data_IF_761388242300
#
_entry.id   IF_761388242300
#
_cell.length_a   1.000
_cell.length_b   1.000
_cell.length_c   1.000
_cell.angle_alpha   90.00
_cell.angle_beta   90.00
_cell.angle_gamma   90.00
#
_symmetry.space_group_name_H-M   'P 1'
#
loop_
_entity.id
_entity.type
_entity.pdbx_description
1 polymer ?
#
# COMPACT_ATOMS: atom_id res chain seq x y z
N UNK A 1 24.59 -33.23 31.25
CA UNK A 1 24.50 -31.92 30.05
C UNK A 1 23.89 -32.29 29.08
N UNK A 2 22.63 -31.93 29.42
CA UNK A 2 21.45 -32.38 28.32
C UNK A 2 21.75 -31.44 27.14
N UNK A 3 22.00 -31.76 25.96
CA UNK A 3 21.47 -31.26 24.92
C UNK A 3 19.96 -31.13 24.43
N UNK A 4 19.98 -29.63 24.72
CA UNK A 4 18.70 -29.17 23.74
C UNK A 4 18.14 -29.61 22.86
N UNK A 5 17.35 -30.36 22.30
CA UNK A 5 17.25 -30.60 21.15
C UNK A 5 17.42 -29.27 19.87
N UNK A 6 18.08 -29.01 19.51
CA UNK A 6 18.23 -28.21 18.36
C UNK A 6 16.79 -28.11 17.29
N UNK A 7 16.08 -27.35 18.15
CA UNK A 7 14.44 -27.34 17.08
C UNK A 7 15.38 -26.51 15.67
N UNK A 8 14.90 -28.09 14.74
CA UNK A 8 14.98 -27.93 13.23
C UNK A 8 14.26 -26.42 13.04
N UNK A 9 14.85 -25.64 11.87
CA UNK A 9 14.16 -24.48 11.26
C UNK A 9 13.32 -25.03 10.35
N UNK A 10 11.84 -24.29 10.67
CA UNK A 10 10.73 -24.89 9.78
C UNK A 10 11.34 -23.73 8.64
N UNK A 11 12.01 -23.02 8.08
CA UNK A 11 12.25 -22.74 6.76
C UNK A 11 13.03 -22.90 5.89
N UNK A 12 12.04 -23.65 4.63
CA UNK A 12 12.72 -24.67 4.20
C UNK A 12 12.67 -23.82 2.76
N UNK A 13 13.21 -24.88 1.43
CA UNK A 13 12.89 -23.87 0.26
C UNK A 13 11.39 -23.77 -0.10
N UNK A 14 10.45 -25.01 0.18
CA UNK A 14 9.35 -24.92 0.16
C UNK A 14 8.31 -23.32 0.66
N UNK A 15 8.99 -23.02 1.95
CA UNK A 15 8.49 -21.64 2.45
C UNK A 15 8.94 -20.15 1.68
N UNK A 16 9.84 -20.64 0.67
CA UNK A 16 10.52 -19.37 -0.11
C UNK A 16 9.33 -19.70 -1.57
N UNK A 17 8.92 -20.74 -1.61
CA UNK A 17 8.39 -20.93 -2.88
C UNK A 17 7.02 -20.68 -2.47
N UNK A 18 6.24 -21.04 -1.66
CA UNK A 18 5.37 -20.39 -1.02
C UNK A 18 5.21 -18.84 -0.79
N UNK A 19 6.32 -18.12 -0.11
CA UNK A 19 6.27 -16.98 -0.48
C UNK A 19 6.04 -16.11 -1.64
N UNK A 20 6.88 -16.66 -2.35
CA UNK A 20 6.73 -16.17 -4.47
C UNK A 20 5.29 -16.21 -4.41
N UNK A 21 4.99 -17.49 -4.23
CA UNK A 21 3.50 -17.68 -4.97
C UNK A 21 2.61 -16.62 -4.49
N UNK A 22 2.80 -16.01 -3.21
CA UNK A 22 2.04 -15.12 -2.33
C UNK A 22 2.63 -14.09 -3.25
N UNK A 23 3.66 -13.55 -3.72
CA UNK A 23 4.16 -12.52 -4.45
C UNK A 23 3.15 -11.97 -5.86
N UNK A 24 3.15 -13.04 -6.03
CA UNK A 24 2.34 -13.43 -7.43
C UNK A 24 1.08 -13.25 -7.48
N UNK A 25 0.41 -13.78 -6.46
CA UNK A 25 -1.33 -13.57 -5.68
C UNK A 25 -1.67 -12.13 -5.69
N UNK A 26 -0.35 -11.89 -4.88
CA UNK A 26 -0.44 -10.20 -4.27
C UNK A 26 -0.13 -9.15 -5.77
N UNK A 27 0.67 -9.53 -6.37
CA UNK A 27 1.01 -8.50 -8.07
C UNK A 27 -0.62 -8.92 -8.96
N UNK A 28 -1.08 -9.74 -8.89
CA UNK A 28 -2.25 -10.11 -9.48
C UNK A 28 -3.75 -9.20 -8.57
N UNK A 29 -3.59 -9.36 -7.71
CA UNK A 29 -4.78 -9.00 -6.93
C UNK A 29 -4.96 -7.58 -7.09
N UNK A 30 -3.70 -6.73 -6.90
CA UNK A 30 -3.30 -5.38 -6.60
C UNK A 30 -3.99 -4.89 -8.07
N UNK A 31 -3.79 -5.69 -8.77
CA UNK A 31 -3.66 -5.19 -10.00
C UNK A 31 -5.16 -4.59 -10.63
N UNK A 32 -6.10 -5.15 -10.54
CA UNK A 32 -7.58 -4.58 -10.44
C UNK A 32 -7.85 -2.87 -9.95
N UNK A 33 -7.43 -2.79 -9.45
CA UNK A 33 -7.60 -0.74 -8.98
C UNK A 33 -6.53 -0.10 -10.21
N UNK A 34 -5.94 -0.72 -10.41
CA UNK A 34 -4.69 0.14 -11.78
C UNK A 34 -6.05 0.18 -13.41
N UNK A 35 -6.97 -0.54 -13.63
CA UNK A 35 -7.44 -0.57 -14.57
C UNK A 35 -8.24 1.14 -14.54
N UNK A 36 -9.05 1.19 -13.38
CA UNK A 36 -9.77 2.92 -13.09
C UNK A 36 -8.76 3.91 -13.16
N UNK A 37 -7.52 3.56 -13.25
CA UNK A 37 -6.82 4.41 -12.76
C UNK A 37 -5.92 4.95 -14.17
N UNK A 38 -5.79 4.10 -14.95
CA UNK A 38 -5.55 4.39 -16.11
C UNK A 38 -6.69 4.57 -17.15
N UNK A 39 -7.69 4.10 -16.91
CA UNK A 39 -8.81 4.83 -17.32
C UNK A 39 -9.06 6.03 -17.01
N UNK A 40 -9.34 6.64 -16.36
CA UNK A 40 -9.82 7.71 -15.71
C UNK A 40 -10.36 8.60 -16.40
N UNK A 41 -9.46 8.78 -17.31
CA UNK A 41 -10.23 9.87 -18.53
C UNK A 41 -10.92 9.36 -19.08
N UNK A 42 -11.53 8.10 -19.49
CA UNK A 42 -12.38 7.19 -20.24
C UNK A 42 -13.56 7.05 -19.45
N UNK A 43 -13.91 6.99 -18.26
CA UNK A 43 -14.67 6.54 -17.03
C UNK A 43 -15.11 8.29 -16.81
N UNK A 44 -14.12 9.30 -16.73
CA UNK A 44 -14.74 10.28 -16.79
C UNK A 44 -15.83 11.33 -17.93
N UNK A 45 -15.10 10.60 -18.90
CA UNK A 45 -15.68 11.22 -19.77
C UNK A 45 -17.22 10.66 -20.34
N UNK A 46 -17.80 9.95 -19.71
CA UNK A 46 -19.13 9.19 -19.44
C UNK A 46 -20.01 9.63 -18.40
N UNK A 47 -19.22 10.73 -17.50
CA UNK A 47 -19.97 11.14 -16.21
C UNK A 47 -19.47 12.94 -16.40
N UNK A 48 -19.67 13.83 -17.37
CA UNK A 48 -19.50 14.96 -17.76
C UNK A 48 -17.79 15.37 -17.73
N UNK A 49 -16.93 15.02 -17.60
CA UNK A 49 -15.85 14.64 -17.57
C UNK A 49 -15.01 15.12 -16.05
N UNK A 50 -16.26 14.20 -14.75
CA UNK A 50 -15.96 14.19 -13.38
C UNK A 50 -14.91 13.69 -13.01
N UNK A 51 -13.60 13.95 -12.75
CA UNK A 51 -12.35 13.11 -12.56
C UNK A 51 -12.17 12.55 -10.74
N UNK A 52 -13.38 12.98 -10.46
CA UNK A 52 -13.36 13.17 -8.52
C UNK A 52 -14.32 11.14 -8.82
N UNK A 53 -14.91 11.20 -10.18
CA UNK A 53 -15.95 9.70 -10.14
C UNK A 53 -15.40 8.65 -9.94
N UNK A 54 -14.38 8.16 -11.18
CA UNK A 54 -13.42 7.30 -10.80
C UNK A 54 -12.32 7.49 -9.73
N UNK A 55 -11.73 8.15 -9.57
CA UNK A 55 -10.60 8.60 -8.23
C UNK A 55 -11.40 8.24 -6.96
N UNK A 56 -13.17 8.26 -6.85
CA UNK A 56 -13.64 8.17 -5.99
C UNK A 56 -13.87 6.38 -5.64
N UNK A 57 -14.06 5.42 -6.43
CA UNK A 57 -13.97 4.21 -6.66
C UNK A 57 -12.33 3.85 -6.16
N UNK A 58 -11.39 4.06 -7.06
CA UNK A 58 -10.16 4.02 -6.36
C UNK A 58 -9.76 4.08 -4.71
N UNK A 59 -10.31 5.28 -4.23
CA UNK A 59 -10.29 5.44 -2.88
C UNK A 59 -11.05 4.72 -2.08
N UNK A 60 -12.22 4.24 -2.19
CA UNK A 60 -13.32 2.93 -2.00
C UNK A 60 -12.15 2.13 -1.75
N UNK A 61 -11.34 1.51 -2.68
CA UNK A 61 -10.44 0.50 -2.45
C UNK A 61 -10.09 0.10 -1.75
N UNK A 62 -9.22 1.27 -1.39
CA UNK A 62 -7.64 1.44 0.02
C UNK A 62 -8.70 1.36 1.00
N UNK A 63 -10.22 2.36 1.76
CA UNK A 63 -10.76 2.22 2.46
C UNK A 63 -11.34 0.62 3.31
N UNK A 64 -11.82 0.19 2.02
CA UNK A 64 -12.20 -1.35 2.31
C UNK A 64 -11.16 -2.03 2.61
N UNK A 65 -9.95 -2.26 1.67
CA UNK A 65 -8.80 -3.35 2.02
C UNK A 65 -8.37 -3.27 3.27
N UNK A 66 -8.40 -1.55 4.17
CA UNK A 66 -7.83 -2.06 5.55
C UNK A 66 -9.27 -1.96 6.32
N UNK A 67 -10.38 -1.63 6.21
CA UNK A 67 -11.35 -2.34 7.18
C UNK A 67 -11.57 -3.84 7.04
N UNK A 68 -11.46 -4.53 5.62
CA UNK A 68 -11.48 -5.56 5.16
C UNK A 68 -10.36 -6.35 5.45
N UNK A 69 -9.44 -6.34 5.91
CA UNK A 69 -7.80 -6.93 6.59
C UNK A 69 -8.48 -7.02 7.97
N UNK A 70 -9.35 -6.14 8.57
CA UNK A 70 -9.56 -6.69 9.97
C UNK A 70 -10.69 -7.46 10.04
N UNK A 71 -11.49 -7.62 8.85
CA UNK A 71 -12.75 -8.83 9.40
C UNK A 71 -12.15 -9.83 8.61
N UNK A 72 -11.23 -10.08 7.27
CA UNK A 72 -11.18 -11.25 6.97
C UNK A 72 -9.86 -11.62 7.69
N UNK A 73 -9.39 -10.91 8.31
CA UNK A 73 -8.39 -11.34 8.96
C UNK A 73 -8.70 -13.06 9.87
N UNK A 74 -9.85 -12.52 10.55
CA UNK A 74 -10.90 -12.89 11.98
C UNK A 74 -11.79 -14.75 10.37
N UNK A 75 -12.11 -13.77 9.83
CA UNK A 75 -12.35 -15.66 8.64
C UNK A 75 -11.58 -16.21 8.33
N UNK A 76 -10.01 -15.78 7.76
CA UNK A 76 -9.04 -16.44 7.73
C UNK A 76 -8.66 -17.63 8.82
N UNK A 77 -8.67 -17.19 10.13
CA UNK A 77 -8.43 -18.11 11.18
C UNK A 77 -9.07 -19.44 10.95
N UNK A 78 -10.49 -18.90 10.84
CA UNK A 78 -11.47 -20.04 10.41
C UNK A 78 -12.04 -21.05 9.44
N UNK A 79 -11.47 -20.22 8.43
CA UNK A 79 -11.53 -20.94 7.32
C UNK A 79 -10.57 -21.49 6.34
N UNK A 80 -9.25 -21.29 7.18
CA UNK A 80 -8.25 -20.90 6.39
C UNK A 80 -7.64 -20.26 5.23
N UNK A 81 -6.40 -19.49 5.02
CA UNK A 81 -5.95 -18.63 4.03
C UNK A 81 -6.37 -19.23 2.67
N UNK A 82 -6.34 -20.14 2.54
CA UNK A 82 -6.42 -20.86 1.00
C UNK A 82 -8.09 -20.28 0.33
N UNK A 83 -8.99 -20.43 1.22
CA UNK A 83 -10.36 -20.39 1.46
C UNK A 83 -10.63 -18.69 1.33
N UNK A 84 -9.63 -18.03 1.86
CA UNK A 84 -9.86 -16.69 1.80
C UNK A 84 -9.22 -15.51 0.59
N UNK A 85 -8.31 -16.43 -0.03
CA UNK A 85 -7.49 -15.92 -1.03
C UNK A 85 -8.36 -16.13 -2.30
N UNK A 86 -8.46 -17.76 -2.20
CA UNK A 86 -9.91 -17.80 -3.22
C UNK A 86 -11.20 -16.94 -3.54
N UNK A 87 -11.41 -16.95 -2.40
CA UNK A 87 -13.25 -16.35 -2.20
C UNK A 87 -12.35 -14.72 -2.39
N UNK A 88 -11.61 -14.45 -2.12
CA UNK A 88 -10.67 -13.00 -2.30
C UNK A 88 -10.59 -12.65 -4.04
N UNK A 89 -10.36 -13.57 -4.67
CA UNK A 89 -10.59 -13.53 -6.36
C UNK A 89 -11.88 -13.44 -6.58
N UNK A 90 -12.46 -14.35 -6.29
CA UNK A 90 -13.82 -14.81 -6.76
C UNK A 90 -14.74 -13.12 -6.59
N UNK A 91 -13.91 -12.44 -5.42
CA UNK A 91 -15.32 -11.38 -5.51
C UNK A 91 -14.07 -10.07 -5.76
N UNK A 92 -13.08 -10.03 -6.32
CA UNK A 92 -12.37 -9.28 -7.35
C UNK A 92 -12.91 -9.04 -8.68
N UNK A 93 -13.18 -10.64 -8.95
CA UNK A 93 -13.51 -10.53 -10.30
C UNK A 93 -15.07 -10.25 -10.38
N UNK A 94 -15.89 -10.68 -9.50
CA UNK A 94 -17.68 -10.25 -9.49
C UNK A 94 -17.42 -8.81 -9.58
N UNK A 95 -16.73 -7.82 -8.90
CA UNK A 95 -16.36 -6.56 -8.20
C UNK A 95 -15.90 -5.48 -9.94
N UNK A 96 -15.38 -6.31 -10.16
CA UNK A 96 -14.63 -5.84 -11.94
C UNK A 96 -15.89 -6.09 -12.63
N UNK A 97 -16.20 -7.29 -12.90
CA UNK A 97 -17.80 -7.22 -13.57
C UNK A 97 -18.94 -6.19 -13.32
N UNK A 98 -19.26 -6.36 -11.83
CA UNK A 98 -20.46 -5.22 -11.32
C UNK A 98 -19.46 -3.94 -12.29
N UNK A 99 -18.08 -3.24 -11.93
CA UNK A 99 -18.35 -2.34 -12.03
C UNK A 99 -18.63 -1.50 -13.59
N UNK A 100 -18.34 -2.83 -14.30
CA UNK A 100 -18.09 -2.53 -15.98
C UNK A 100 -19.70 -2.06 -16.65
N UNK A 101 -21.22 -2.29 -15.65
CA UNK A 101 -22.29 -1.77 -15.46
C UNK A 101 -22.71 -0.37 -15.24
N UNK A 102 -21.43 0.56 -14.71
CA UNK A 102 -21.85 2.08 -14.99
C UNK A 102 -20.75 2.58 -14.04
N UNK A 103 -20.74 4.12 -14.97
CA UNK A 103 -19.25 4.66 -14.48
C UNK A 103 -19.50 5.28 -12.85
N UNK A 104 -20.44 5.33 -12.24
CA UNK A 104 -21.02 5.38 -10.71
C UNK A 104 -21.15 4.23 -9.29
N UNK A 105 -22.51 4.51 -9.50
CA UNK A 105 -22.71 3.23 -8.23
C UNK A 105 -22.46 2.30 -8.48
N UNK A 106 -22.14 1.54 -9.63
CA UNK A 106 -21.55 0.06 -10.00
C UNK A 106 -20.27 0.20 -9.87
N UNK A 107 -19.67 1.09 -9.81
CA UNK A 107 -17.80 1.34 -9.96
C UNK A 107 -17.49 1.16 -8.74
N UNK A 108 -18.65 2.29 -7.79
CA UNK A 108 -18.16 2.46 -6.37
C UNK A 108 -18.28 1.27 -5.22
N UNK A 109 -19.80 0.29 -5.72
CA UNK A 109 -19.84 -0.85 -4.99
C UNK A 109 -19.13 -2.10 -5.29
N UNK A 110 -18.78 -2.04 -6.88
CA UNK A 110 -17.44 -3.07 -7.25
C UNK A 110 -16.34 -2.58 -6.25
N UNK A 111 -16.12 -1.68 -6.42
CA UNK A 111 -14.32 -1.09 -5.90
C UNK A 111 -14.45 -0.94 -4.88
N UNK A 112 -15.17 -0.82 -3.92
CA UNK A 112 -15.46 -0.52 -2.14
C UNK A 112 -15.62 -2.29 -1.84
N UNK A 113 -16.66 -2.50 -1.79
CA UNK A 113 -17.05 -3.94 -1.76
C UNK A 113 -16.27 -4.86 -1.56
N UNK A 114 -16.72 -4.88 -3.09
CA UNK A 114 -16.31 -5.77 -3.70
C UNK A 114 -14.79 -6.42 -3.90
N UNK A 115 -13.54 -5.79 -4.44
CA UNK A 115 -12.53 -5.19 -4.48
C UNK A 115 -11.66 -5.19 -3.32
N UNK A 116 -11.91 -4.00 -2.58
CA UNK A 116 -11.61 -3.49 -1.53
C UNK A 116 -11.87 -4.75 -0.65
N UNK A 117 -13.04 -4.23 0.29
CA UNK A 117 -13.28 -4.92 1.61
C UNK A 117 -13.21 -6.49 1.26
N UNK A 118 -13.40 -7.27 0.42
CA UNK A 118 -13.16 -8.39 0.80
C UNK A 118 -12.41 -9.06 -0.41
N UNK A 119 -12.45 -8.47 -1.19
CA UNK A 119 -11.36 -8.75 -2.18
C UNK A 119 -9.75 -8.96 -1.64
N UNK A 120 -9.08 -8.03 -1.86
CA UNK A 120 -8.29 -7.48 -1.21
C UNK A 120 -7.60 -7.48 0.44
N UNK A 121 -9.01 -7.21 1.02
CA UNK A 121 -8.90 -7.60 2.78
C UNK A 121 -8.90 -9.08 2.68
N UNK A 122 -9.56 -9.90 2.10
CA UNK A 122 -8.97 -11.18 2.29
C UNK A 122 -8.15 -12.22 1.23
N UNK A 123 -7.34 -11.43 1.12
CA UNK A 123 -5.91 -11.66 -0.06
C UNK A 123 -4.48 -11.20 0.93
N UNK A 124 -4.70 -9.52 1.34
CA UNK A 124 -3.70 -9.33 1.61
C UNK A 124 -3.37 -9.67 3.08
N UNK A 125 -4.49 -9.05 4.21
CA UNK A 125 -3.91 -9.37 5.90
C UNK A 125 -4.11 -10.62 5.46
N UNK A 126 -4.65 -11.80 5.49
CA UNK A 126 -4.35 -13.30 5.58
C UNK A 126 -2.96 -13.64 4.98
N UNK A 127 -2.69 -13.41 3.97
CA UNK A 127 -1.50 -13.59 3.07
C UNK A 127 -0.53 -13.42 4.64
N UNK A 128 0.11 -12.16 4.84
CA UNK A 128 1.07 -12.04 5.91
C UNK A 128 1.20 -12.76 7.11
N UNK A 129 0.11 -13.30 7.68
CA UNK A 129 -0.21 -13.86 8.80
C UNK A 129 0.61 -15.13 8.33
N UNK A 130 0.05 -16.00 7.46
CA UNK A 130 0.08 -17.09 6.99
C UNK A 130 1.37 -17.47 6.19
N UNK A 131 2.05 -16.64 5.41
CA UNK A 131 3.30 -16.36 5.38
C UNK A 131 4.63 -16.66 6.66
N UNK A 132 3.94 -15.69 7.58
CA UNK A 132 4.50 -15.57 8.95
C UNK A 132 5.13 -16.27 9.45
N UNK A 133 4.14 -17.75 9.12
CA UNK A 133 4.10 -19.11 9.73
C UNK A 133 5.00 -20.33 9.32
N UNK A 134 5.10 -19.60 8.09
CA UNK A 134 6.79 -20.45 7.07
C UNK A 134 8.05 -20.47 7.70
N UNK A 135 8.08 -19.52 8.44
CA UNK A 135 9.95 -18.39 8.41
C UNK A 135 10.16 -18.15 9.73
N UNK A 136 10.71 -18.67 10.31
CA UNK A 136 11.43 -18.08 11.89
C UNK A 136 13.11 -17.33 11.61
N UNK A 137 13.40 -17.78 10.84
CA UNK A 137 14.81 -16.85 10.81
C UNK A 137 14.97 -15.58 9.72
N UNK A 138 13.96 -15.20 8.67
CA UNK A 138 14.35 -14.90 7.62
C UNK A 138 12.60 -14.45 7.20
N UNK A 139 11.72 -14.14 8.53
CA UNK A 139 10.49 -13.80 8.51
C UNK A 139 10.33 -12.43 8.19
N UNK A 140 10.99 -11.46 8.35
CA UNK A 140 11.27 -9.98 7.97
C UNK A 140 11.39 -9.77 6.27
N UNK A 141 12.59 -10.71 5.60
CA UNK A 141 12.45 -10.58 4.51
C UNK A 141 11.66 -11.29 3.26
N UNK A 142 10.79 -12.12 4.07
CA UNK A 142 9.53 -13.02 3.34
C UNK A 142 8.27 -11.73 3.31
N UNK A 143 8.19 -11.17 4.77
CA UNK A 143 7.27 -10.36 4.69
C UNK A 143 7.48 -9.06 3.58
N UNK A 144 8.73 -8.81 3.71
CA UNK A 144 9.02 -7.64 2.65
C UNK A 144 9.14 -8.04 1.41
N UNK A 145 9.18 -9.03 0.86
CA UNK A 145 8.72 -9.99 -0.28
C UNK A 145 7.52 -9.69 -0.73
N UNK A 146 6.46 -10.36 0.13
CA UNK A 146 5.11 -10.36 -0.46
C UNK A 146 4.29 -8.73 -0.63
N UNK A 147 5.33 -8.09 0.85
CA UNK A 147 4.47 -6.43 0.63
C UNK A 147 4.84 -5.95 -0.72
N UNK A 148 6.16 -6.00 -1.04
CA UNK A 148 6.48 -5.37 -2.76
C UNK A 148 5.36 -5.82 -3.76
N UNK A 149 4.36 -6.66 -3.53
CA UNK A 149 3.42 -7.77 -4.59
C UNK A 149 2.28 -6.30 -5.06
N UNK A 150 2.23 -5.16 -4.20
CA UNK A 150 1.45 -4.01 -4.71
C UNK A 150 1.95 -2.94 -5.41
N UNK A 151 3.22 -2.98 -4.98
CA UNK A 151 4.55 -2.17 -6.23
C UNK A 151 4.69 -2.66 -7.58
N UNK A 152 4.83 -4.19 -7.63
CA UNK A 152 5.07 -4.95 -8.52
C UNK A 152 3.81 -5.32 -9.78
N UNK A 153 2.84 -5.07 -8.89
CA UNK A 153 1.21 -4.89 -10.22
C UNK A 153 1.55 -3.72 -10.41
N UNK A 154 1.90 -2.54 -9.66
CA UNK A 154 1.60 -1.15 -10.27
C UNK A 154 3.00 -0.99 -11.31
N UNK A 155 4.02 -1.64 -11.22
CA UNK A 155 4.79 -1.73 -11.84
C UNK A 155 4.46 -2.75 -13.59
N UNK A 156 3.66 -3.55 -13.72
CA UNK A 156 3.20 -4.17 -14.74
C UNK A 156 2.36 -4.02 -15.31
N UNK A 157 1.05 -3.68 -14.44
CA UNK A 157 -0.01 -3.48 -15.10
C UNK A 157 -0.83 -2.48 -15.81
N UNK A 158 0.01 -1.28 -15.49
CA UNK A 158 -0.79 0.09 -16.22
C UNK A 158 0.00 0.25 -17.41
N UNK A 159 0.60 0.08 -17.88
CA UNK A 159 1.71 -0.22 -19.20
C UNK A 159 0.20 -1.35 -20.53
N UNK A 160 0.03 -2.34 -19.60
CA UNK A 160 -0.48 -3.42 -20.09
C UNK A 160 -2.53 -3.13 -20.72
N UNK A 161 -2.52 -2.92 -18.94
CA UNK A 161 -4.07 -1.89 -19.42
C UNK A 161 -4.45 -0.69 -20.43
N UNK A 162 -3.38 0.09 -20.29
CA UNK A 162 -3.59 0.73 -21.47
C UNK A 162 -3.17 0.30 -22.98
N UNK A 163 -2.77 -0.71 -23.07
CA UNK A 163 -3.10 -0.90 -24.64
C UNK A 163 -4.39 -1.94 -24.82
N UNK A 164 -4.33 -2.28 -24.08
CA UNK A 164 -6.02 -3.34 -23.69
C UNK A 164 -7.15 -2.42 -23.56
N UNK A 165 -7.03 -0.80 -22.89
CA UNK A 165 -8.28 0.02 -22.80
C UNK A 165 -8.10 0.19 -24.53
N UNK A 166 -7.24 0.66 -25.23
CA UNK A 166 -6.86 1.44 -26.52
C UNK A 166 -7.80 0.49 -27.12
N UNK A 167 -7.09 -0.89 -26.90
CA UNK A 167 -7.69 -1.47 -28.39
C UNK A 167 -9.63 -2.35 -27.82
N UNK A 168 -9.97 -2.64 -26.30
CA UNK A 168 -11.30 -3.00 -26.36
C UNK A 168 -12.15 -2.03 -25.45
N UNK A 169 -11.37 -0.84 -25.09
CA UNK A 169 -12.28 -0.04 -23.83
C UNK A 169 -12.07 -0.49 -22.04
N UNK A 170 -12.17 0.55 -21.85
CA UNK A 170 -12.06 -0.35 -19.83
C UNK A 170 -12.61 -1.25 -19.41
N UNK A 171 -14.31 -1.54 -19.81
CA UNK A 171 -15.32 -2.38 -19.77
C UNK A 171 -14.83 -3.82 -20.17
N UNK A 172 -13.98 -4.19 -21.47
CA UNK A 172 -13.97 -5.43 -21.81
C UNK A 172 -12.49 -5.44 -21.08
N UNK A 173 -11.77 -4.13 -20.93
CA UNK A 173 -10.58 -4.82 -20.01
C UNK A 173 -10.85 -5.37 -18.35
N UNK A 174 -11.44 -5.13 -17.88
CA UNK A 174 -12.32 -5.16 -16.69
C UNK A 174 -12.72 -6.62 -16.50
N UNK A 175 -13.61 -7.06 -17.68
CA UNK A 175 -13.77 -8.42 -17.84
C UNK A 175 -12.74 -9.37 -18.04
N UNK A 176 -11.84 -9.01 -18.99
CA UNK A 176 -10.58 -9.89 -19.41
C UNK A 176 -9.37 -10.29 -18.53
N UNK A 177 -9.59 -9.30 -17.44
CA UNK A 177 -8.68 -8.98 -16.26
C UNK A 177 -9.53 -9.83 -14.83
N UNK A 178 -10.75 -9.62 -14.96
CA UNK A 178 -11.38 -10.82 -13.83
C UNK A 178 -11.51 -11.78 -14.16
N UNK A 179 -11.12 -12.44 -15.48
CA UNK A 179 -10.97 -14.12 -15.69
C UNK A 179 -9.07 -13.93 -15.88
N UNK A 180 -8.42 -13.31 -16.04
CA UNK A 180 -6.59 -13.41 -15.70
C UNK A 180 -6.77 -13.77 -14.06
N UNK A 181 -7.69 -12.94 -13.09
CA UNK A 181 -7.69 -13.30 -11.91
C UNK A 181 -7.73 -14.54 -11.52
N UNK A 182 -9.24 -14.85 -11.63
CA UNK A 182 -9.41 -16.56 -11.46
C UNK A 182 -8.58 -17.38 -11.88
N UNK A 183 -7.88 -17.48 -13.18
CA UNK A 183 -7.13 -18.11 -13.95
C UNK A 183 -6.11 -18.17 -13.02
N UNK A 184 -5.03 -17.26 -12.46
CA UNK A 184 -4.05 -16.77 -12.21
C UNK A 184 -4.08 -17.50 -10.58
N UNK A 185 -4.95 -16.87 -9.96
CA UNK A 185 -4.78 -16.80 -8.39
C UNK A 185 -5.49 -18.38 -8.09
N UNK A 186 -7.18 -18.89 -8.60
CA UNK A 186 -7.45 -19.38 -7.56
C UNK A 186 -6.09 -20.99 -8.12
N UNK A 187 -6.04 -21.38 -9.04
CA UNK A 187 -4.76 -22.55 -8.96
C UNK A 187 -3.55 -22.69 -8.17
N UNK A 188 -3.28 -21.16 -8.30
CA UNK A 188 -1.92 -20.82 -7.26
C UNK A 188 -2.70 -21.13 -6.02
N UNK A 189 -3.50 -21.00 -5.46
CA UNK A 189 -4.00 -20.27 -4.02
C UNK A 189 -4.38 -22.33 -3.79
N UNK A 190 -4.55 -22.77 -4.64
CA UNK A 190 -5.45 -24.05 -4.66
C UNK A 190 -4.51 -25.35 -4.25
N UNK A 191 -3.45 -25.11 -5.03
CA UNK A 191 -2.25 -26.07 -4.84
C UNK A 191 -0.96 -25.54 -4.27
N UNK A 192 -1.15 -24.55 -3.88
CA UNK A 192 0.20 -23.73 -3.61
C UNK A 192 0.07 -23.63 -1.81
N UNK A 193 -1.11 -23.13 -1.54
CA UNK A 193 -1.61 -22.40 0.06
C UNK A 193 -2.57 -23.56 0.94
N UNK A 194 -1.53 -24.18 1.12
CA UNK A 194 -1.49 -25.60 2.07
C UNK A 194 -1.47 -25.35 3.68
N UNK A 195 -1.77 -26.16 4.58
CA UNK A 195 -1.76 -26.03 6.14
C UNK A 195 0.18 -25.58 6.01
N UNK A 196 0.15 -24.52 6.83
CA UNK A 196 1.46 -24.41 7.19
C UNK A 196 2.36 -25.32 8.19
N UNK A 197 3.25 -25.36 8.01
CA UNK A 197 4.02 -26.51 9.55
C UNK A 197 3.61 -25.51 11.15
N UNK A 198 3.12 -26.83 11.27
CA UNK A 198 2.87 -27.48 12.81
C UNK A 198 4.05 -26.38 13.84
N UNK A 199 4.02 -25.41 13.94
CA UNK A 199 4.65 -24.25 14.82
C UNK A 199 4.21 -24.37 15.94
N UNK A 200 5.34 -24.58 16.76
CA UNK A 200 4.77 -24.98 18.86
C UNK A 200 3.71 -23.66 19.08
N UNK A 201 2.64 -23.59 19.35
CA UNK A 201 2.35 -22.15 19.34
C UNK A 201 3.49 -21.38 20.46
N UNK A 202 3.96 -20.44 19.92
CA UNK A 202 4.67 -19.01 21.10
C UNK A 202 3.19 -19.19 21.71
N UNK A 203 3.11 -19.92 23.20
CA UNK A 203 2.03 -18.69 23.88
C UNK A 203 2.48 -17.45 23.72
N UNK A 204 1.44 -16.43 23.39
CA UNK A 204 1.43 -14.95 23.34
C UNK A 204 1.84 -14.68 24.64
N UNK A 205 3.33 -14.38 24.59
CA UNK A 205 3.91 -13.62 25.64
C UNK A 205 3.01 -12.83 26.49
N UNK A 206 2.01 -13.06 27.64
CA UNK A 206 0.72 -11.86 27.98
C UNK A 206 1.88 -11.35 28.73
N UNK A 207 3.11 -10.87 28.54
CA UNK A 207 3.82 -10.24 29.69
C UNK A 207 2.94 -8.86 29.58
N UNK A 208 2.12 -8.92 30.77
CA UNK A 208 1.94 -7.60 31.35
C UNK A 208 3.25 -6.50 31.48
N UNK A 209 3.30 -5.65 30.16
CA UNK A 209 4.27 -4.42 30.11
C UNK A 209 2.99 -3.54 30.73
N UNK A 210 3.28 -2.89 32.00
CA UNK A 210 2.80 -2.06 32.04
C UNK A 210 2.55 -0.92 31.06
N UNK A 211 1.13 -0.13 30.67
CA UNK A 211 1.21 0.91 30.06
C UNK A 211 2.20 1.64 30.49
N UNK A 212 3.05 2.28 29.25
CA UNK A 212 3.83 3.24 29.53
C UNK A 212 3.20 4.63 29.12
N UNK A 213 3.32 5.54 30.28
CA UNK A 213 2.46 6.17 30.24
C UNK A 213 3.29 7.41 29.73
N UNK A 214 4.66 7.60 29.59
CA UNK A 214 4.99 8.63 28.78
C UNK A 214 5.89 8.03 27.76
N UNK A 215 5.97 8.56 26.55
CA UNK A 215 7.15 7.79 25.32
C UNK A 215 7.53 9.24 25.21
N UNK A 216 8.85 9.37 24.94
CA UNK A 216 9.31 10.94 24.58
C UNK A 216 9.46 11.98 25.33
N UNK A 217 9.21 11.61 26.12
CA UNK A 217 8.77 12.74 27.78
C UNK A 217 7.48 13.18 27.75
N UNK A 218 6.78 12.76 26.40
CA UNK A 218 5.33 12.97 26.34
C UNK A 218 3.67 11.85 26.59
N UNK A 219 2.78 11.97 26.86
CA UNK A 219 1.67 11.17 26.92
C UNK A 219 1.92 10.19 26.28
N UNK A 220 1.60 8.67 26.34
CA UNK A 220 1.81 7.91 25.50
C UNK A 220 0.65 8.15 24.06
N UNK A 221 -0.40 8.10 24.48
CA UNK A 221 -2.04 8.44 23.45
C UNK A 221 -1.20 9.60 22.31
N UNK A 222 -0.62 10.78 22.94
CA UNK A 222 -0.34 11.65 22.24
C UNK A 222 0.60 11.54 21.14
N UNK A 223 1.58 10.90 21.42
CA UNK A 223 3.06 10.82 20.47
C UNK A 223 1.96 9.74 19.57
N UNK A 224 1.05 8.65 19.56
CA UNK A 224 0.54 7.42 19.17
C UNK A 224 -0.45 8.51 18.04
N UNK A 225 -1.11 9.28 18.70
CA UNK A 225 -2.08 10.16 17.53
C UNK A 225 -1.16 11.16 16.91
N UNK A 226 -0.18 11.62 17.16
CA UNK A 226 0.91 12.26 15.91
C UNK A 226 1.46 11.55 14.80
N UNK A 227 1.63 10.06 15.78
CA UNK A 227 2.15 8.97 14.29
C UNK A 227 0.82 8.63 13.62
N UNK A 228 -0.62 8.27 14.05
CA UNK A 228 -1.08 8.24 13.10
C UNK A 228 -1.93 9.48 12.50
N UNK A 229 -1.61 10.90 12.42
CA UNK A 229 -1.91 11.54 12.17
C UNK A 229 -0.38 11.88 10.53
N UNK A 230 0.64 11.55 11.16
CA UNK A 230 1.53 11.89 10.29
C UNK A 230 1.66 10.98 9.24
N UNK A 231 1.31 9.24 9.31
CA UNK A 231 1.35 8.30 8.82
C UNK A 231 -0.12 8.60 7.59
N UNK A 232 -1.06 9.04 8.15
CA UNK A 232 -2.29 9.58 7.25
C UNK A 232 -1.61 10.87 6.30
N UNK A 233 -0.91 11.78 6.76
CA UNK A 233 -0.40 13.31 5.99
C UNK A 233 0.68 12.80 4.89
N UNK A 234 1.47 11.36 5.50
CA UNK A 234 2.40 11.34 4.47
C UNK A 234 1.51 10.20 2.92
N UNK A 235 0.62 9.79 3.05
CA UNK A 235 0.18 8.72 2.39
C UNK A 235 -0.93 9.53 1.74
N UNK A 236 -1.51 11.28 2.10
CA UNK A 236 -2.13 11.49 0.89
C UNK A 236 -1.36 12.21 -0.10
N UNK A 237 -0.21 13.00 -0.07
CA UNK A 237 0.35 12.84 -1.19
C UNK A 237 1.07 11.93 -2.01
N UNK A 238 1.55 11.43 -1.65
CA UNK A 238 1.84 9.55 -2.09
C UNK A 238 0.84 9.37 -3.11
N UNK A 239 -0.16 9.09 -2.51
CA UNK A 239 -1.81 9.04 -3.83
C UNK A 239 -2.08 9.83 -4.84
N UNK A 240 -1.76 11.05 -4.44
CA UNK A 240 -1.80 12.02 -6.04
C UNK A 240 -1.11 11.65 -7.25
N UNK A 241 0.08 11.62 -7.36
CA UNK A 241 0.80 11.27 -8.69
C UNK A 241 0.08 10.11 -9.01
N UNK A 242 -0.09 8.78 -7.68
CA UNK A 242 -0.34 7.26 -8.62
C UNK A 242 -1.50 7.47 -8.88
N UNK A 243 -2.44 8.12 -8.51
CA UNK A 243 -4.31 8.02 -9.24
C UNK A 243 -4.05 8.90 -10.23
N UNK A 244 -3.59 10.05 -10.38
CA UNK A 244 -3.55 10.94 -11.57
C UNK A 244 -2.31 11.11 -12.63
N UNK A 245 -1.20 10.30 -12.16
CA UNK A 245 -0.42 10.44 -13.28
C UNK A 245 -0.69 10.96 -14.59
N UNK A 246 -1.75 9.23 -14.90
CA UNK A 246 -1.96 8.87 -16.35
C UNK A 246 -2.63 10.10 -17.17
N UNK A 247 -3.25 10.63 -16.44
CA UNK A 247 -4.37 11.44 -16.87
C UNK A 247 -3.82 12.61 -16.87
N UNK A 248 -2.38 13.35 -15.52
CA UNK A 248 -2.05 14.50 -16.03
C UNK A 248 -1.26 14.47 -16.82
N UNK A 249 -0.39 13.75 -17.99
CA UNK A 249 0.83 12.94 -18.64
C UNK A 249 -0.34 13.58 -20.29
N UNK A 250 -1.79 12.88 -19.90
CA UNK A 250 -2.67 13.18 -21.54
C UNK A 250 -3.04 14.74 -21.28
N UNK A 251 -3.21 15.29 -20.35
CA UNK A 251 -3.46 16.57 -20.40
C UNK A 251 -2.80 17.87 -20.60
N UNK A 252 -1.38 17.35 -20.55
CA UNK A 252 0.17 17.83 -21.25
C UNK A 252 0.04 17.31 -22.54
N UNK A 253 -0.63 16.47 -23.41
CA UNK A 253 -0.28 16.07 -25.19
C UNK A 253 0.71 15.03 -24.76
N UNK A 254 1.38 14.67 -23.58
CA UNK A 254 1.71 13.49 -23.69
C UNK A 254 1.27 12.14 -24.10
N UNK A 255 1.49 10.92 -24.53
CA UNK A 255 0.80 9.77 -24.72
C UNK A 255 0.29 9.01 -23.93
N UNK A 256 -0.93 8.38 -23.69
CA UNK A 256 -1.15 7.77 -22.90
C UNK A 256 -0.43 6.69 -22.39
N UNK A 257 0.33 5.96 -23.36
CA UNK A 257 1.12 4.59 -23.55
C UNK A 257 2.64 4.98 -22.54
N UNK A 258 2.97 6.70 -23.17
CA UNK A 258 4.30 7.30 -21.75
C UNK A 258 3.59 7.16 -20.42
N UNK A 259 2.51 7.92 -20.27
CA UNK A 259 1.85 8.11 -19.70
C UNK A 259 1.65 6.68 -18.24
N UNK A 260 1.07 5.52 -18.97
CA UNK A 260 1.05 4.58 -18.21
C UNK A 260 2.40 3.89 -17.94
N UNK A 261 3.33 4.50 -18.96
CA UNK A 261 4.94 3.84 -18.24
C UNK A 261 5.46 4.71 -17.65
N UNK A 262 5.62 6.16 -17.39
CA UNK A 262 5.87 7.01 -16.06
C UNK A 262 5.19 6.26 -15.19
N UNK A 263 3.77 5.76 -14.96
CA UNK A 263 3.23 5.08 -13.60
C UNK A 263 3.92 3.79 -13.12
N UNK A 264 4.24 2.87 -14.19
CA UNK A 264 5.19 1.71 -13.72
C UNK A 264 6.50 2.13 -13.72
N UNK A 265 7.18 2.97 -14.17
CA UNK A 265 8.98 3.30 -13.58
C UNK A 265 8.57 3.61 -11.78
N UNK A 266 7.26 4.71 -11.85
CA UNK A 266 7.51 5.74 -10.53
C UNK A 266 7.30 3.88 -9.64
N UNK A 267 6.32 2.88 -9.58
CA UNK A 267 6.09 2.18 -8.98
C UNK A 267 7.05 0.62 -9.31
N UNK A 268 7.39 0.80 -10.20
CA UNK A 268 9.23 0.06 -10.19
C UNK A 268 9.95 0.55 -9.46
N UNK A 269 10.21 1.74 -9.38
CA UNK A 269 11.79 2.53 -8.41
C UNK A 269 10.89 2.06 -7.03
N UNK A 270 9.79 2.41 -6.44
CA UNK A 270 9.66 2.55 -5.43
C UNK A 270 9.32 0.93 -5.02
N UNK A 271 9.37 -0.25 -5.92
CA UNK A 271 9.51 -1.88 -5.64
C UNK A 271 11.01 -2.31 -5.36
N UNK A 272 11.93 -1.81 -5.85
CA UNK A 272 13.60 -1.40 -5.97
C UNK A 272 13.46 -0.60 -4.89
N UNK A 273 13.33 0.13 -4.55
CA UNK A 273 13.98 1.30 -3.71
C UNK A 273 13.76 0.49 -2.07
N UNK A 274 12.68 0.16 -2.16
CA UNK A 274 11.85 -0.69 -0.49
C UNK A 274 12.82 -1.38 0.29
N UNK A 275 14.05 -1.92 -0.65
CA UNK A 275 15.44 -2.85 -0.01
C UNK A 275 16.05 -1.64 0.48
N UNK A 276 16.47 -0.60 -0.17
CA UNK A 276 17.42 0.19 0.50
C UNK A 276 16.78 0.97 1.58
N UNK A 277 15.60 1.50 1.87
CA UNK A 277 15.10 1.73 3.04
C UNK A 277 14.67 0.80 3.71
N UNK A 278 14.58 -0.25 3.29
CA UNK A 278 14.71 -1.25 5.11
C UNK A 278 15.97 -1.77 5.39
N UNK A 279 17.27 -1.13 4.59
CA UNK A 279 18.92 -1.39 4.92
C UNK A 279 18.59 -0.21 5.86
N UNK A 280 18.33 1.00 5.60
CA UNK A 280 18.25 2.35 5.97
C UNK A 280 17.86 2.54 7.52
N UNK A 281 16.69 1.85 7.32
CA UNK A 281 15.21 2.11 8.91
C UNK A 281 16.35 1.34 9.85
N UNK A 282 17.05 0.36 9.67
CA UNK A 282 17.89 -1.06 10.60
C UNK A 282 18.91 0.19 10.96
N UNK A 283 19.78 0.57 10.15
CA UNK A 283 20.88 1.72 10.98
C UNK A 283 20.18 2.82 11.90
N UNK A 284 19.32 3.43 11.12
CA UNK A 284 18.97 5.14 11.60
C UNK A 284 17.88 5.13 12.83
N UNK A 285 17.22 3.63 12.48
CA UNK A 285 15.31 3.55 13.44
C UNK A 285 14.30 3.95 12.06
N UNK A 286 12.86 3.74 12.52
CA UNK A 286 12.11 4.18 11.82
C UNK A 286 12.05 5.72 11.88
N UNK A 287 12.04 6.55 12.90
CA UNK A 287 11.89 7.71 13.03
C UNK A 287 12.66 8.79 12.27
N UNK A 288 14.00 8.50 12.06
CA UNK A 288 15.13 8.95 11.02
C UNK A 288 14.36 9.14 9.85
N UNK A 289 14.21 7.54 9.29
CA UNK A 289 13.88 7.31 8.19
C UNK A 289 12.66 7.68 7.30
N UNK A 290 11.83 8.08 8.47
CA UNK A 290 10.39 8.41 8.00
C UNK A 290 10.92 10.10 8.30
N UNK A 291 11.67 10.75 8.56
CA UNK A 291 11.86 12.34 7.88
C UNK A 291 12.45 12.79 7.09
N UNK A 292 13.49 11.42 6.58
CA UNK A 292 14.42 11.42 5.41
C UNK A 292 13.43 11.15 4.59
N UNK A 293 12.27 9.71 3.62
CA UNK A 293 11.74 10.04 3.30
C UNK A 293 10.55 10.70 2.98
N UNK A 294 10.06 11.51 4.18
CA UNK A 294 9.50 12.54 3.92
C UNK A 294 9.75 13.91 3.48
N UNK A 295 11.09 14.16 3.58
CA UNK A 295 11.96 15.29 2.60
C UNK A 295 12.06 14.88 1.44
N UNK A 296 12.26 13.91 1.10
CA UNK A 296 12.79 13.07 -0.46
C UNK A 296 11.09 13.22 -1.26
N UNK A 297 10.24 13.33 -0.40
CA UNK A 297 8.62 13.17 -0.91
C UNK A 297 8.03 14.25 -1.46
N UNK A 298 8.39 14.90 -0.27
CA UNK A 298 8.04 16.59 -0.67
C UNK A 298 9.03 17.19 -1.28
N UNK A 299 10.11 17.05 -1.53
CA UNK A 299 11.33 17.62 -2.51
C UNK A 299 10.97 17.58 -4.29
N UNK A 300 10.49 15.53 -4.19
CA UNK A 300 10.20 14.67 -5.33
C UNK A 300 8.72 15.69 -6.06
N UNK A 301 7.89 15.08 -4.42
CA UNK A 301 6.41 15.79 -5.12
C UNK A 301 6.18 17.63 -5.86
N UNK A 302 7.21 18.15 -5.09
CA UNK A 302 6.78 19.60 -5.62
C UNK A 302 7.69 19.97 -7.49
N UNK A 303 8.23 18.74 -7.38
CA UNK A 303 9.16 18.77 -8.94
C UNK A 303 7.73 18.55 -9.77
N UNK A 304 6.83 17.96 -9.50
CA UNK A 304 5.91 17.48 -10.20
C UNK A 304 5.18 18.78 -11.20
N UNK A 305 5.24 19.96 -10.15
CA UNK A 305 4.44 21.42 -10.34
C UNK A 305 4.98 21.74 -11.34
N UNK A 306 6.49 21.61 -11.51
CA UNK A 306 7.27 22.42 -12.31
C UNK A 306 8.04 21.86 -13.46
N UNK A 307 7.23 20.26 -13.75
CA UNK A 307 7.76 19.45 -14.67
C UNK A 307 7.04 19.06 -15.88
N UNK A 308 6.95 19.32 -16.86
CA UNK A 308 5.90 19.52 -18.01
C UNK A 308 6.12 18.71 -18.98
N UNK A 309 7.69 18.25 -19.06
CA UNK A 309 8.21 17.68 -20.12
C UNK A 309 8.04 16.12 -20.11
N UNK A 310 8.39 15.37 -21.35
CA UNK A 310 8.35 13.83 -21.37
C UNK A 310 9.56 13.44 -20.39
N UNK A 311 10.72 13.73 -20.81
CA UNK A 311 12.07 13.69 -19.88
C UNK A 311 11.85 13.29 -18.16
N UNK A 312 11.54 14.96 -18.37
CA UNK A 312 11.62 15.28 -16.96
C UNK A 312 10.71 14.26 -16.36
N UNK A 313 9.47 14.45 -17.13
CA UNK A 313 8.27 13.56 -16.05
C UNK A 313 8.52 11.95 -15.51
N UNK A 314 9.25 11.65 -16.42
CA UNK A 314 10.01 10.04 -16.39
C UNK A 314 11.24 9.91 -15.21
N UNK A 315 11.58 11.08 -15.18
CA UNK A 315 12.52 11.05 -14.25
C UNK A 315 12.27 11.44 -12.67
N UNK A 316 11.24 12.36 -13.15
CA UNK A 316 10.69 13.11 -11.15
C UNK A 316 9.19 11.71 -11.15
N UNK A 317 8.65 10.91 -11.89
CA UNK A 317 8.20 9.70 -11.65
C UNK A 317 9.01 8.66 -10.84
N UNK A 318 10.32 8.32 -11.32
CA UNK A 318 10.87 7.35 -10.83
C UNK A 318 11.77 7.94 -9.28
N UNK A 319 12.31 9.04 -9.31
CA UNK A 319 12.61 9.46 -7.77
C UNK A 319 11.62 9.52 -7.04
N UNK A 320 10.43 10.05 -7.02
CA UNK A 320 9.15 9.89 -6.20
C UNK A 320 8.73 8.89 -5.66
N UNK A 321 9.17 7.59 -6.99
CA UNK A 321 8.92 6.22 -6.14
C UNK A 321 10.19 5.66 -5.51
N UNK A 322 11.26 6.26 -5.54
CA UNK A 322 12.73 5.51 -4.86
C UNK A 322 12.16 6.49 -3.54
N UNK A 323 11.54 8.13 -3.79
CA UNK A 323 11.32 8.67 -2.27
C UNK A 323 10.50 7.98 -1.28
N UNK A 324 8.97 7.95 -1.51
CA UNK A 324 8.41 7.03 -0.64
C UNK A 324 8.28 5.94 -0.46
N UNK A 325 8.80 5.31 -0.98
CA UNK A 325 8.16 3.56 -0.65
C UNK A 325 8.93 2.85 0.86
N UNK A 326 9.36 4.16 1.23
CA UNK A 326 9.78 3.46 2.87
C UNK A 326 9.33 4.34 4.09
N UNK A 327 8.38 5.07 3.75
CA UNK A 327 7.61 6.11 4.63
C UNK A 327 6.86 4.99 5.43
N UNK A 328 5.83 4.01 5.10
CA UNK A 328 5.21 2.92 5.52
C UNK A 328 5.65 2.36 6.56
N UNK A 329 6.33 1.59 6.29
CA UNK A 329 7.33 0.78 7.14
C UNK A 329 7.73 0.84 8.19
N UNK A 330 8.22 2.13 7.69
CA UNK A 330 9.05 3.22 8.41
C UNK A 330 8.57 3.46 10.21
N UNK A 331 6.79 3.83 9.38
CA UNK A 331 6.12 4.22 10.42
C UNK A 331 5.75 2.95 11.21
N UNK A 332 5.91 2.00 11.08
CA UNK A 332 5.33 0.41 11.45
C UNK A 332 6.70 -0.09 12.69
N UNK A 333 7.90 0.59 11.91
CA UNK A 333 9.49 0.00 12.62
C UNK A 333 9.21 1.18 14.09
N UNK A 334 9.01 2.61 13.53
CA UNK A 334 9.17 3.41 14.48
C UNK A 334 7.95 3.29 15.75
N UNK A 335 6.54 2.40 15.72
CA UNK A 335 5.67 2.02 16.37
C UNK A 335 6.40 1.39 17.37
N UNK A 336 7.19 0.29 16.73
CA UNK A 336 7.42 -0.89 17.02
C UNK A 336 9.02 -0.55 18.19
N UNK A 337 9.30 0.44 17.78
CA UNK A 337 10.75 0.95 18.51
C UNK A 337 10.16 1.92 19.77
N UNK A 338 8.53 2.74 19.63
CA UNK A 338 8.15 3.77 20.83
C UNK A 338 7.49 3.33 21.81
N UNK A 339 6.94 1.72 21.22
CA UNK A 339 5.60 1.17 22.25
C UNK A 339 5.94 -0.11 22.28
N UNK A 340 5.34 -0.27 23.74
CA UNK A 340 5.34 -1.77 24.63
C UNK A 340 4.93 -2.80 22.88
N UNK A 341 5.84 -3.91 22.96
CA UNK A 341 5.32 -5.19 22.23
C UNK A 341 3.50 -5.46 22.58
N UNK A 342 3.56 -5.69 23.73
CA UNK A 342 1.92 -5.99 24.38
C UNK A 342 1.11 -4.88 23.29
N UNK A 343 1.22 -4.24 23.07
CA UNK A 343 0.29 -3.07 22.35
C UNK A 343 0.75 -3.11 20.53
N UNK A 344 1.35 -3.71 20.07
CA UNK A 344 1.28 -3.90 18.67
C UNK A 344 0.29 -4.06 17.72
N UNK A 345 -0.50 -5.13 18.51
CA UNK A 345 -1.74 -5.84 17.89
C UNK A 345 -2.94 -4.56 17.54
N UNK A 346 -3.37 -3.68 18.29
CA UNK A 346 -3.66 -2.97 17.81
C UNK A 346 -3.28 -1.46 17.70
N UNK A 347 -1.98 -1.04 17.77
CA UNK A 347 -1.53 0.01 16.78
C UNK A 347 -1.05 -0.01 15.82
N UNK A 348 -0.40 -1.00 15.15
CA UNK A 348 -0.08 -1.52 13.84
C UNK A 348 -1.26 -1.75 12.57
N UNK A 349 -2.34 -2.22 12.80
CA UNK A 349 -3.47 -1.96 12.52
C UNK A 349 -4.44 -0.73 11.87
N UNK A 350 -4.13 -0.15 13.29
CA UNK A 350 -4.52 1.27 13.03
C UNK A 350 -3.93 1.75 12.55
N UNK A 351 -2.69 2.04 12.49
CA UNK A 351 -1.72 2.88 11.72
C UNK A 351 -2.19 2.43 9.94
N UNK A 352 -2.24 1.28 9.72
CA UNK A 352 -2.32 0.93 8.57
C UNK A 352 -3.78 1.13 8.01
N UNK A 353 -4.73 1.12 8.88
CA UNK A 353 -6.21 2.29 8.89
C UNK A 353 -5.88 3.43 8.21
N UNK A 354 -5.33 4.05 9.29
CA UNK A 354 -4.83 5.42 8.84
C UNK A 354 -3.97 5.94 7.59
N UNK A 355 -3.32 5.03 7.17
CA UNK A 355 -2.34 4.55 5.92
C UNK A 355 -3.41 4.66 4.50
N UNK A 356 -4.24 3.72 4.13
CA UNK A 356 -5.22 3.46 3.65
C UNK A 356 -5.90 4.38 3.09
N UNK A 357 -6.79 5.54 4.30
CA UNK A 357 -7.60 6.32 4.64
C UNK A 357 -7.48 7.77 4.23
N UNK A 358 -5.38 7.85 4.24
CA UNK A 358 -4.75 8.67 3.31
C UNK A 358 -4.69 8.87 2.27
N UNK A 359 -4.66 7.15 1.53
CA UNK A 359 -4.33 6.80 0.02
C UNK A 359 -5.63 7.23 -0.31
N UNK A 360 -6.68 7.05 0.34
CA UNK A 360 -8.02 7.55 -0.49
C UNK A 360 -8.41 8.56 -0.46
N UNK A 361 -8.07 9.60 1.02
CA UNK A 361 -8.07 10.95 0.57
C UNK A 361 -7.52 11.56 -0.87
N UNK A 362 -5.75 11.28 -0.48
CA UNK A 362 -5.17 11.94 -1.42
C UNK A 362 -5.87 11.44 -2.83
N UNK A 363 -6.15 10.40 -3.14
CA UNK A 363 -6.59 10.28 -4.85
C UNK A 363 -8.06 11.12 -5.36
N UNK A 364 -8.92 10.52 -4.18
CA UNK A 364 -10.04 11.56 -4.40
C UNK A 364 -10.05 13.16 -4.48
N UNK A 365 -9.25 13.42 -3.05
CA UNK A 365 -9.08 15.16 -2.99
C UNK A 365 -8.62 15.82 -4.28
N UNK A 366 -7.71 14.84 -5.15
CA UNK A 366 -6.84 14.81 -6.29
C UNK A 366 -8.01 15.42 -7.49
N UNK A 367 -8.63 14.47 -7.83
CA UNK A 367 -9.56 14.46 -8.28
C UNK A 367 -10.85 15.51 -8.30
N UNK A 368 -11.20 15.99 -7.25
CA UNK A 368 -12.00 17.46 -6.88
C UNK A 368 -11.21 18.86 -7.23
N UNK A 369 -10.46 18.41 -6.93
CA UNK A 369 -9.16 19.43 -6.97
C UNK A 369 -9.40 20.06 -8.81
N UNK A 370 -8.85 18.97 -9.44
CA UNK A 370 -9.01 19.26 -10.54
C UNK A 370 -10.20 19.55 -11.17
N UNK A 371 -11.76 18.79 -11.03
CA UNK A 371 -13.06 18.88 -11.40
C UNK A 371 -13.26 20.78 -11.25
N UNK A 372 -12.70 21.08 -10.14
CA UNK A 372 -12.85 23.17 -9.72
C UNK A 372 -11.89 23.66 -10.22
N UNK A 373 -11.11 23.01 -10.73
CA UNK A 373 -9.33 23.71 -10.95
C UNK A 373 -9.63 23.80 -13.00
N UNK A 374 -9.22 22.75 -13.05
CA UNK A 374 -9.47 22.28 -14.38
C UNK A 374 -7.93 21.78 -14.81
N UNK A 375 -7.14 22.17 -13.40
CA UNK A 375 -5.52 21.62 -14.13
C UNK A 375 -5.14 20.83 -12.46
N UNK A 376 -3.91 20.20 -12.74
CA UNK A 376 -3.63 19.57 -11.79
C UNK A 376 -2.59 20.53 -10.70
N UNK A 377 -2.60 21.42 -11.23
CA UNK A 377 -1.09 21.98 -10.30
C UNK A 377 -1.60 22.23 -8.58
N UNK A 378 -2.94 22.96 -8.34
CA UNK A 378 -3.75 22.87 -7.46
C UNK A 378 -3.71 21.43 -6.32
N UNK A 379 -3.83 20.34 -7.64
CA UNK A 379 -3.78 19.17 -6.49
C UNK A 379 -2.44 19.01 -5.62
N UNK A 380 -1.53 19.03 -7.00
CA UNK A 380 -0.01 18.44 -6.17
C UNK A 380 0.66 19.80 -5.08
N UNK A 381 -0.20 20.94 -5.17
CA UNK A 381 0.36 22.31 -4.42
C UNK A 381 -0.25 22.03 -2.95
N UNK A 382 -1.11 20.87 -2.92
CA UNK A 382 -2.07 20.46 -1.98
C UNK A 382 -1.59 19.43 -1.20
N UNK A 383 -1.09 18.63 -2.47
CA UNK A 383 -0.27 17.13 -1.29
C UNK A 383 1.27 18.15 -1.12
N UNK A 384 1.87 18.92 -1.91
CA UNK A 384 3.14 19.83 -1.18
C UNK A 384 2.81 20.18 0.35
N UNK A 385 1.70 20.93 0.21
CA UNK A 385 1.58 21.58 2.00
C UNK A 385 1.21 20.64 2.85
N UNK A 386 0.41 19.58 2.07
CA UNK A 386 0.12 17.98 3.52
C UNK A 386 1.88 17.28 3.80
N UNK A 387 2.37 17.47 2.54
CA UNK A 387 4.02 16.54 3.05
C UNK A 387 4.83 17.78 3.78
N UNK A 388 4.42 19.28 3.52
CA UNK A 388 5.17 19.54 4.83
C UNK A 388 4.69 19.66 6.11
N UNK A 389 3.55 19.50 6.20
CA UNK A 389 2.82 19.47 7.46
C UNK A 389 3.25 18.23 8.10
N UNK A 390 3.55 16.45 7.29
CA UNK A 390 4.15 15.98 7.60
C UNK A 390 6.06 15.73 8.26
N UNK A 391 6.32 16.39 7.11
CA UNK A 391 7.59 17.01 8.02
C UNK A 391 7.79 17.49 8.73
N UNK A 392 7.24 18.54 9.35
CA UNK A 392 7.09 19.12 10.62
C UNK A 392 6.48 18.35 11.72
N UNK A 393 5.87 17.57 11.88
CA UNK A 393 5.73 16.69 12.64
C UNK A 393 6.57 15.15 12.49
N UNK A 394 7.05 14.79 12.09
CA UNK A 394 8.38 13.90 12.37
C UNK A 394 9.26 14.12 12.94
N UNK A 395 9.52 15.61 12.39
CA UNK A 395 10.73 15.98 12.63
C UNK A 395 10.79 16.59 14.55
N UNK A 396 9.75 17.24 14.67
CA UNK A 396 9.19 17.45 16.09
C UNK A 396 9.28 15.95 16.72
N UNK A 397 8.92 15.03 16.41
CA UNK A 397 9.30 13.58 17.10
C UNK A 397 10.69 12.94 17.14
N UNK A 398 11.27 13.32 15.96
CA UNK A 398 12.67 12.82 15.50
C UNK A 398 13.76 14.06 16.93
N UNK A 399 13.21 15.09 16.79
CA UNK A 399 13.84 16.23 17.73
C UNK A 399 13.53 15.53 19.52
N UNK A 400 12.80 15.28 20.21
CA UNK A 400 12.12 14.89 20.90
C UNK A 400 12.68 13.70 21.60
N UNK A 401 13.08 12.90 20.31
CA UNK A 401 13.83 11.28 20.86
C UNK A 401 15.24 11.58 20.91
N UNK A 402 15.68 12.56 20.00
CA UNK A 402 17.38 13.51 20.52
C UNK A 402 17.62 13.65 21.58
N UNK A 403 16.77 14.50 22.23
CA UNK A 403 16.70 15.37 23.67
C UNK A 403 16.67 14.32 24.71
N UNK A 404 15.62 13.02 24.46
CA UNK A 404 15.67 11.73 25.15
C UNK A 404 16.55 11.08 25.87
N UNK A 405 17.03 10.82 24.48
CA UNK A 405 18.75 10.34 24.18
C UNK A 405 19.94 10.25 25.08
N UNK A 406 19.75 11.93 24.87
CA UNK A 406 21.18 13.02 25.43
C UNK A 406 20.82 12.74 27.41
N UNK A 407 19.74 12.83 27.70
CA UNK A 407 19.43 13.20 29.61
C UNK A 407 19.27 11.68 29.79
N UNK A 408 19.26 10.41 29.48
CA UNK A 408 19.63 9.21 29.81
C UNK A 408 20.59 9.19 30.44
N UNK A 409 20.95 8.89 31.80
CA UNK A 409 22.21 8.77 32.47
C UNK A 409 22.79 7.28 31.88
N UNK A 410 24.31 7.45 31.99
CA UNK A 410 25.05 6.38 31.17
C UNK A 410 24.77 5.41 32.27
#
# INVERSE_FOLDING_TARGET
>A
MLQSPSLSSVETRQSWVVATVVLVVMAVAFGAPWITVVALKNIAAEVNGERSIPALAGALVWVGAGLGGIIMGRVAERVGVRWTVIGGAMMIAAGLTLSTLGPSLPLYVGHGFFIGLIGIGGINAPSYVYVSRWFDRRRGSALALISSGSFLAGAIWPSIFERAIAYAGWRHTMLFYAAIELVLIVPAAAIVLGAPPDTPHHAAVTSAARAQNSVLGWPANLIFTLQMFAIFTCCVPMSMPQAHLVAFCSDLGISPVHGAAMLSVLLGSAFLSRQVWGALSDRIGGLYTMLVGSACQTATLSAFMFTQDELGLFTVSALFGFGFSGLVPANVLASRELFPVGEAYWRIPTLLLCSGTGMAAGGWIGGILYDHFGYYAPAFATGVGVSAINFVIISALAFRRSQTSQTAPA
#
